data_IF_929996545503
#
_entry.id   IF_929996545503
#
_cell.length_a   1.000
_cell.length_b   1.000
_cell.length_c   1.000
_cell.angle_alpha   90.00
_cell.angle_beta   90.00
_cell.angle_gamma   90.00
#
_symmetry.space_group_name_H-M   'P 1'
#
loop_
_entity.id
_entity.type
_entity.pdbx_description
1 polymer ?
#
# COMPACT_ATOMS: atom_id res chain seq x y z
N UNK A 1 8.69 20.75 -5.26
CA UNK A 1 8.74 19.59 -5.33
C UNK A 1 7.02 19.04 -5.98
N UNK A 2 6.73 18.23 -6.94
CA UNK A 2 5.83 17.71 -7.32
C UNK A 2 5.11 16.92 -6.35
N UNK A 3 3.88 16.70 -5.72
CA UNK A 3 3.29 16.04 -4.60
C UNK A 3 2.37 14.97 -5.88
N UNK A 4 2.49 14.19 -6.25
CA UNK A 4 1.67 12.48 -6.74
C UNK A 4 0.68 12.05 -5.16
N UNK A 5 -0.15 11.82 -5.67
CA UNK A 5 -1.72 11.26 -5.10
C UNK A 5 -1.68 10.21 -6.22
N UNK A 6 -2.03 8.94 -4.81
CA UNK A 6 -2.31 7.83 -6.03
C UNK A 6 -2.75 6.97 -4.93
N UNK A 7 -4.21 6.19 -5.65
CA UNK A 7 -4.90 5.26 -5.06
C UNK A 7 -4.33 3.54 -5.15
N UNK A 8 -4.81 3.35 -4.02
CA UNK A 8 -4.30 1.65 -4.18
C UNK A 8 -5.76 0.97 -3.41
N UNK A 9 -5.39 -0.39 -3.52
CA UNK A 9 -6.10 -1.50 -3.48
C UNK A 9 -5.01 -2.17 -2.32
N UNK A 10 -5.67 -2.46 -0.34
CA UNK A 10 -4.80 -3.15 0.30
C UNK A 10 -5.38 -4.53 0.76
N UNK A 11 -4.50 -5.51 0.19
CA UNK A 11 -4.96 -7.16 0.57
C UNK A 11 -4.12 -7.41 1.01
N UNK A 12 -5.01 -8.72 1.92
CA UNK A 12 -3.89 -9.80 2.53
C UNK A 12 -4.12 -11.06 2.19
N UNK A 13 -2.89 -12.02 1.44
CA UNK A 13 -3.10 -12.92 1.10
C UNK A 13 -2.02 -13.93 1.40
N UNK A 14 -1.97 -14.16 2.37
CA UNK A 14 -0.24 -14.62 3.17
C UNK A 14 0.67 -13.43 3.17
N UNK A 15 0.56 -11.85 2.52
CA UNK A 15 1.07 -11.05 2.65
C UNK A 15 0.58 -10.16 2.35
N UNK A 16 0.83 -9.09 2.70
CA UNK A 16 0.37 -7.74 2.04
C UNK A 16 0.89 -7.17 0.80
N UNK A 17 -0.46 -6.16 0.28
CA UNK A 17 -0.23 -6.33 -0.85
C UNK A 17 -0.84 -4.94 -1.52
N UNK A 18 0.21 -4.11 -1.81
CA UNK A 18 -0.60 -2.94 -2.29
C UNK A 18 -1.13 -3.17 -3.77
N UNK A 19 -1.69 -2.75 -4.51
CA UNK A 19 -2.18 -2.57 -6.13
C UNK A 19 -2.88 -1.73 -6.37
N UNK A 20 -2.39 -1.28 -7.75
CA UNK A 20 -3.53 -0.71 -8.72
C UNK A 20 -3.40 -0.66 -10.14
N UNK A 21 -3.73 0.23 -10.82
CA UNK A 21 -3.79 -0.21 -12.55
C UNK A 21 -2.12 -0.72 -13.17
N UNK A 22 -1.42 -0.15 -12.43
CA UNK A 22 0.02 -0.10 -12.45
C UNK A 22 0.87 -0.39 -11.88
N UNK A 23 1.29 -0.27 -11.11
CA UNK A 23 2.20 -0.63 -9.95
C UNK A 23 1.36 -2.36 -8.67
N UNK A 24 2.11 -2.93 -9.01
CA UNK A 24 2.12 -3.92 -7.71
C UNK A 24 2.57 -3.93 -6.69
N UNK A 25 3.02 -3.94 -5.34
CA UNK A 25 3.82 -4.34 -4.11
C UNK A 25 3.25 -4.98 -3.65
N UNK A 26 4.39 -5.62 -2.70
CA UNK A 26 3.86 -6.83 -1.86
C UNK A 26 5.26 -6.81 -0.76
N UNK A 27 4.32 -7.16 0.97
CA UNK A 27 5.45 -7.33 1.80
C UNK A 27 4.91 -7.80 2.91
N UNK A 28 6.04 -8.64 3.90
CA UNK A 28 5.66 -9.32 5.02
C UNK A 28 5.00 -9.10 6.07
N UNK A 29 4.90 -7.54 5.75
CA UNK A 29 4.79 -6.64 7.01
C UNK A 29 4.52 -5.39 6.51
N UNK A 30 3.55 -4.28 6.56
CA UNK A 30 3.25 -3.18 6.16
C UNK A 30 4.49 -2.26 6.10
N UNK A 31 5.71 -2.31 6.71
CA UNK A 31 6.86 -1.57 6.95
C UNK A 31 7.47 -2.42 5.04
N UNK A 32 7.35 -2.90 5.04
CA UNK A 32 8.23 -4.18 4.14
C UNK A 32 7.54 -3.50 2.69
N UNK A 33 6.46 -3.31 2.85
CA UNK A 33 5.19 -3.61 2.02
C UNK A 33 5.59 -1.67 1.70
N UNK A 34 5.42 -0.83 2.39
CA UNK A 34 5.70 0.85 1.97
C UNK A 34 7.34 0.78 1.32
N UNK A 35 8.54 0.14 1.68
CA UNK A 35 9.49 0.27 1.06
C UNK A 35 9.67 -0.33 0.00
N UNK A 36 8.56 -1.32 -0.36
CA UNK A 36 8.81 -2.20 -1.40
C UNK A 36 8.01 -1.12 -2.96
N UNK A 37 6.94 -0.67 -1.96
CA UNK A 37 6.29 0.39 -2.64
C UNK A 37 6.70 1.58 -3.66
N UNK A 38 7.33 1.82 -2.24
CA UNK A 38 8.46 3.15 -3.13
C UNK A 38 9.70 2.64 -3.72
N UNK A 39 9.92 1.57 -3.82
CA UNK A 39 10.64 1.18 -5.46
C UNK A 39 10.02 1.24 -5.98
N UNK A 40 8.96 0.42 -6.51
CA UNK A 40 7.81 0.26 -7.74
C UNK A 40 7.62 1.49 -8.11
N UNK A 41 7.30 2.50 -7.28
CA UNK A 41 7.28 3.64 -8.13
C UNK A 41 8.41 4.65 -8.52
N UNK A 42 9.65 4.54 -7.69
CA UNK A 42 10.79 4.57 -8.44
C UNK A 42 11.08 4.03 -9.65
N UNK A 43 10.62 2.85 -9.86
CA UNK A 43 11.13 1.75 -11.18
C UNK A 43 10.17 2.52 -11.92
N UNK A 44 8.66 3.17 -11.97
CA UNK A 44 7.70 3.66 -12.48
C UNK A 44 7.84 4.82 -13.19
N UNK A 45 8.78 5.24 -12.32
CA UNK A 45 9.63 7.09 -12.75
C UNK A 45 8.78 8.21 -12.15
N UNK A 46 8.36 7.57 -10.97
CA UNK A 46 7.49 8.83 -9.98
C UNK A 46 9.23 9.34 -9.44
N UNK A 47 8.98 10.73 -8.79
CA UNK A 47 9.67 11.16 -8.17
C UNK A 47 9.45 12.17 -7.13
N UNK A 48 9.94 12.11 -5.83
CA UNK A 48 10.10 13.43 -5.00
C UNK A 48 8.43 12.58 -4.21
N UNK A 49 7.61 13.40 -3.19
CA UNK A 49 6.88 13.41 -2.49
C UNK A 49 5.22 12.57 -3.06
N UNK A 50 5.30 11.34 -2.78
CA UNK A 50 3.69 10.29 -2.81
C UNK A 50 3.04 9.87 -1.81
N UNK A 51 2.06 10.62 -2.05
CA UNK A 51 0.58 10.49 -1.10
C UNK A 51 0.03 9.08 -1.56
N UNK A 52 0.00 8.18 -1.15
CA UNK A 52 -0.37 7.35 -1.22
C UNK A 52 -2.25 6.75 -0.04
N UNK A 53 -3.00 6.78 -0.48
CA UNK A 53 -4.51 6.19 -0.33
C UNK A 53 -4.74 4.61 -0.53
N UNK A 54 -4.74 3.57 0.80
CA UNK A 54 -4.97 2.41 -0.05
C UNK A 54 -6.46 2.03 1.10
N UNK A 55 -6.95 1.89 -0.11
CA UNK A 55 -8.45 0.95 0.47
C UNK A 55 -8.08 -0.59 0.32
N UNK A 56 -8.18 -0.76 2.09
CA UNK A 56 -8.46 -2.14 2.45
C UNK A 56 -9.70 -3.23 2.08
N UNK A 57 -9.46 -4.50 1.25
CA UNK A 57 -10.04 -5.41 0.51
C UNK A 57 -10.51 -5.92 1.44
N UNK A 58 -11.74 -5.96 2.49
CA UNK A 58 -12.50 -6.99 3.16
C UNK A 58 -12.49 -8.16 2.81
N UNK A 59 -12.75 -8.67 1.82
CA UNK A 59 -12.79 -9.86 1.40
C UNK A 59 -11.54 -10.93 1.68
N UNK A 60 -10.31 -10.14 1.99
CA UNK A 60 -9.20 -10.83 1.62
C UNK A 60 -8.77 -10.79 3.48
N UNK A 61 -9.57 -10.48 4.46
CA UNK A 61 -9.27 -10.59 5.92
C UNK A 61 -8.69 -11.75 6.37
N UNK A 62 -7.75 -11.93 6.91
CA UNK A 62 -7.36 -12.81 7.67
C UNK A 62 -8.40 -13.27 8.86
N UNK A 63 -8.76 -14.87 8.89
CA UNK A 63 -9.54 -15.07 10.43
C UNK A 63 -8.84 -14.35 11.72
N UNK A 64 -7.55 -14.19 11.86
CA UNK A 64 -6.69 -13.74 12.93
C UNK A 64 -7.33 -12.47 12.99
N UNK A 65 -7.03 -11.99 12.13
CA UNK A 65 -7.63 -10.08 12.10
C UNK A 65 -8.86 -9.72 12.39
N UNK A 66 -10.03 -10.84 12.02
CA UNK A 66 -11.73 -10.07 11.90
C UNK A 66 -11.81 -9.71 13.47
N UNK A 67 -11.33 -10.23 14.86
CA UNK A 67 -11.49 -9.71 15.71
C UNK A 67 -11.13 -8.69 15.79
N UNK A 68 -10.46 -7.87 14.65
CA UNK A 68 -10.21 -6.80 15.03
C UNK A 68 -10.88 -5.55 14.45
N UNK A 69 -11.69 -6.34 13.28
CA UNK A 69 -12.72 -6.13 12.32
C UNK A 69 -12.95 -4.05 12.26
N UNK A 70 -13.40 -3.83 13.90
CA UNK A 70 -13.66 -1.97 13.63
C UNK A 70 -12.76 -1.23 13.60
N UNK A 71 -11.23 -1.55 13.15
CA UNK A 71 -9.97 -1.10 13.29
C UNK A 71 -9.12 -1.41 12.35
N UNK A 72 -9.88 -1.94 10.49
CA UNK A 72 -8.95 -2.09 9.69
C UNK A 72 -9.76 -0.98 8.68
N UNK A 73 -8.59 0.23 8.35
CA UNK A 73 -8.94 1.27 7.96
C UNK A 73 -8.25 0.87 6.30
N UNK A 74 -8.68 2.14 6.15
CA UNK A 74 -8.16 3.21 4.69
C UNK A 74 -6.54 3.74 5.23
N UNK A 75 -5.86 2.97 4.74
CA UNK A 75 -4.17 3.53 5.56
C UNK A 75 -4.01 4.65 4.05
N UNK A 76 -3.39 5.60 4.80
CA UNK A 76 -3.08 6.95 4.15
C UNK A 76 -1.28 7.01 4.42
N UNK A 77 -0.27 6.68 3.43
CA UNK A 77 0.89 6.94 3.77
C UNK A 77 1.94 7.86 2.97
N UNK A 78 2.80 8.18 3.18
CA UNK A 78 4.10 9.35 2.73
C UNK A 78 4.59 8.66 2.23
N UNK A 79 4.79 8.65 1.16
CA UNK A 79 6.43 7.76 0.96
C UNK A 79 7.46 9.45 0.28
N UNK A 80 8.95 9.07 -0.22
CA UNK A 80 10.02 9.92 -1.04
C UNK A 80 10.49 9.05 -1.62
N UNK A 81 9.96 9.59 -2.83
CA UNK A 81 10.49 8.20 -4.30
C UNK A 81 11.42 9.29 -4.66
N UNK A 82 12.83 9.39 -4.17
CA UNK A 82 14.34 9.91 -5.25
C UNK A 82 14.86 9.53 -5.80
#
# INVERSE_FOLDING_TARGET
>A
MSTVRLNFTLKFAGKWIAENEEIKAEGSSLDELDKNLAERLRKAGYRGRAEIYMKFDYSTIPDWMRQFHPYYFNRKVILEVD
#
